data_IF_841071234114
#
_entry.id   IF_841071234114
#
_cell.length_a   1.000
_cell.length_b   1.000
_cell.length_c   1.000
_cell.angle_alpha   90.00
_cell.angle_beta   90.00
_cell.angle_gamma   90.00
#
_symmetry.space_group_name_H-M   'P 1'
#
loop_
_entity.id
_entity.type
_entity.pdbx_description
1 polymer ?
#
# COMPACT_ATOMS: atom_id res chain seq x y z
N UNK A 1 31.59 11.85 -9.24
CA UNK A 1 30.29 12.36 -8.91
C UNK A 1 28.95 11.62 -9.84
N UNK A 2 28.00 11.17 -9.03
CA UNK A 2 27.11 10.36 -9.42
C UNK A 2 26.11 11.48 -9.91
N UNK A 3 25.48 11.02 -11.10
CA UNK A 3 24.63 11.99 -12.42
C UNK A 3 23.58 12.57 -11.45
N UNK A 4 22.82 11.65 -10.85
CA UNK A 4 21.40 12.31 -9.90
C UNK A 4 21.90 12.85 -8.67
N UNK A 5 22.93 12.97 -7.82
CA UNK A 5 23.32 14.64 -6.80
C UNK A 5 23.66 15.41 -7.56
N UNK A 6 23.81 15.18 -8.71
CA UNK A 6 24.18 17.03 -9.76
C UNK A 6 22.90 17.86 -9.82
N UNK A 7 21.96 16.53 -10.75
CA UNK A 7 20.49 16.87 -10.84
C UNK A 7 19.86 17.50 -9.52
N UNK A 8 20.10 16.94 -8.29
CA UNK A 8 19.45 17.43 -7.19
C UNK A 8 20.10 18.50 -6.63
N UNK A 9 21.59 18.65 -6.77
CA UNK A 9 21.99 20.58 -6.60
C UNK A 9 21.57 21.40 -6.75
N UNK A 10 21.13 20.90 -8.29
CA UNK A 10 20.19 22.19 -9.58
C UNK A 10 18.76 22.02 -9.09
N UNK A 11 18.37 20.75 -8.76
CA UNK A 11 16.51 20.87 -8.78
C UNK A 11 16.32 20.13 -7.16
N UNK A 12 16.45 20.89 -6.22
CA UNK A 12 16.66 20.11 -4.65
C UNK A 12 14.79 19.67 -4.94
N UNK A 13 13.97 20.03 -5.28
CA UNK A 13 12.93 19.50 -5.60
C UNK A 13 12.22 18.45 -6.22
N UNK A 14 13.04 18.78 -7.29
CA UNK A 14 12.81 17.12 -7.94
C UNK A 14 12.73 15.63 -7.05
N UNK A 15 11.88 14.77 -7.61
CA UNK A 15 11.72 13.70 -6.97
C UNK A 15 11.69 12.54 -8.17
N UNK A 16 12.90 11.69 -8.25
CA UNK A 16 13.04 10.50 -8.66
C UNK A 16 12.66 8.97 -8.22
N UNK A 17 11.90 8.57 -9.59
CA UNK A 17 11.27 7.38 -8.76
C UNK A 17 12.28 6.31 -9.61
N UNK A 18 12.20 5.05 -8.87
CA UNK A 18 13.21 3.79 -10.10
C UNK A 18 12.05 2.79 -10.40
N UNK A 19 11.74 2.54 -11.32
CA UNK A 19 10.88 1.62 -11.91
C UNK A 19 11.84 0.39 -11.72
N UNK A 20 12.04 -0.20 -10.65
CA UNK A 20 13.08 -1.06 -10.88
C UNK A 20 12.44 -2.75 -9.97
N UNK A 21 12.71 -4.03 -10.73
CA UNK A 21 12.04 -4.89 -10.51
C UNK A 21 13.10 -5.75 -9.32
N UNK A 22 12.53 -5.91 -8.60
CA UNK A 22 13.82 -7.16 -7.84
C UNK A 22 13.33 -8.30 -8.13
N UNK A 23 13.62 -8.91 -8.51
CA UNK A 23 13.32 -10.58 -8.55
C UNK A 23 14.44 -11.40 -8.07
N UNK A 24 13.77 -11.62 -6.72
CA UNK A 24 14.18 -12.58 -5.82
C UNK A 24 15.37 -13.70 -6.01
N UNK A 25 14.23 -14.19 -7.03
CA UNK A 25 14.54 -15.26 -7.43
C UNK A 25 15.66 -15.27 -8.87
N UNK A 26 16.18 -14.16 -9.27
CA UNK A 26 17.10 -14.24 -10.53
C UNK A 26 17.90 -13.36 -10.66
N UNK A 27 17.84 -12.30 -9.44
CA UNK A 27 19.09 -11.48 -9.21
C UNK A 27 19.37 -11.37 -8.03
N UNK A 28 20.75 -11.06 -7.35
CA UNK A 28 21.20 -10.62 -6.17
C UNK A 28 20.08 -9.35 -6.03
N UNK A 29 19.58 -9.35 -4.58
CA UNK A 29 19.01 -8.39 -3.52
C UNK A 29 19.52 -6.81 -3.29
N UNK A 30 19.07 -6.64 -3.32
CA UNK A 30 19.37 -4.44 -3.07
C UNK A 30 20.14 -4.22 -4.35
N UNK A 31 19.71 -4.09 -5.32
CA UNK A 31 19.30 -3.17 -6.06
C UNK A 31 18.67 -1.45 -5.98
N UNK A 32 17.74 -1.41 -5.56
CA UNK A 32 16.56 -0.76 -5.16
C UNK A 32 17.13 -0.06 -3.66
N UNK A 33 17.56 -0.83 -2.64
CA UNK A 33 18.75 0.06 -1.65
C UNK A 33 20.02 0.58 -2.52
N UNK A 34 20.42 -0.03 -3.52
CA UNK A 34 21.69 0.87 -4.07
C UNK A 34 20.84 1.92 -4.84
N UNK A 35 19.94 2.12 -5.48
CA UNK A 35 19.72 3.26 -6.41
C UNK A 35 18.65 4.71 -5.36
N UNK A 36 18.69 4.06 -3.90
CA UNK A 36 17.92 5.08 -3.18
C UNK A 36 19.24 5.81 -2.29
N UNK A 37 20.53 5.02 -2.12
CA UNK A 37 21.98 5.70 -2.31
C UNK A 37 22.27 6.28 -3.45
N UNK A 38 22.08 6.15 -4.57
CA UNK A 38 22.37 6.75 -5.61
C UNK A 38 21.47 8.50 -5.70
N UNK A 39 20.41 8.32 -4.65
CA UNK A 39 19.51 9.46 -4.74
C UNK A 39 18.16 9.54 -5.66
N UNK A 40 17.79 8.30 -5.88
CA UNK A 40 16.56 8.02 -5.97
C UNK A 40 15.58 8.19 -4.81
N UNK A 41 14.57 8.90 -5.15
CA UNK A 41 13.49 8.53 -3.49
C UNK A 41 12.84 7.56 -3.23
N UNK A 42 12.36 6.72 -4.37
CA UNK A 42 12.03 5.45 -4.00
C UNK A 42 12.40 4.14 -5.14
N UNK A 43 11.70 3.06 -4.78
CA UNK A 43 11.83 2.32 -6.13
C UNK A 43 10.20 1.80 -5.96
N UNK A 44 9.97 0.71 -7.40
CA UNK A 44 8.96 0.22 -7.45
C UNK A 44 8.77 -0.99 -6.26
N UNK A 45 7.40 -1.13 -5.32
CA UNK A 45 7.72 -2.14 -4.78
C UNK A 45 6.90 -3.32 -5.08
N UNK A 46 7.49 -3.59 -6.34
CA UNK A 46 7.18 -5.09 -7.10
C UNK A 46 7.19 -6.10 -6.47
N UNK A 47 7.64 -6.64 -4.83
CA UNK A 47 7.61 -7.54 -4.38
C UNK A 47 6.31 -7.18 -3.38
N UNK A 48 5.84 -6.45 -2.89
CA UNK A 48 4.53 -6.25 -2.84
C UNK A 48 3.88 -6.75 -3.46
N UNK A 49 3.78 -6.16 -4.47
CA UNK A 49 2.83 -6.97 -6.01
C UNK A 49 2.62 -8.39 -5.80
N UNK A 50 3.86 -8.54 -6.10
CA UNK A 50 4.15 -10.10 -5.96
C UNK A 50 3.16 -10.76 -4.96
N UNK A 51 3.36 -10.82 -3.59
CA UNK A 51 3.33 -11.09 -2.27
C UNK A 51 1.28 -10.97 -2.26
N UNK A 52 0.95 -10.15 -3.13
CA UNK A 52 -0.64 -9.50 -3.12
C UNK A 52 -0.92 -10.89 -4.18
N UNK A 53 -0.82 -11.08 -5.46
CA UNK A 53 -1.14 -12.46 -6.55
C UNK A 53 -0.51 -13.78 -5.41
N UNK A 54 -0.03 -13.81 -4.48
CA UNK A 54 0.68 -15.48 -4.35
C UNK A 54 -0.05 -16.01 -3.11
N UNK A 55 -1.11 -15.36 -2.70
CA UNK A 55 -2.25 -15.86 -1.66
C UNK A 55 -1.68 -16.72 -0.84
N UNK A 56 -0.12 -16.05 -0.22
CA UNK A 56 0.22 -16.44 0.60
C UNK A 56 0.20 -15.15 2.18
N UNK A 57 -0.61 -15.06 2.92
CA UNK A 57 -0.63 -14.60 4.07
C UNK A 57 0.61 -14.34 4.73
N UNK A 58 1.50 -15.12 5.33
CA UNK A 58 2.35 -14.99 5.90
C UNK A 58 4.13 -13.83 5.10
N UNK A 59 3.53 -14.38 4.06
CA UNK A 59 4.93 -13.67 2.87
C UNK A 59 4.46 -12.11 2.69
N UNK A 60 3.13 -11.87 2.59
CA UNK A 60 2.38 -10.65 2.42
C UNK A 60 2.74 -9.79 4.09
N UNK A 61 2.61 -10.76 5.05
CA UNK A 61 2.95 -10.06 6.13
C UNK A 61 4.09 -9.78 6.70
N UNK A 62 5.04 -10.84 6.52
CA UNK A 62 6.58 -10.32 6.41
C UNK A 62 7.00 -9.20 5.33
N UNK A 63 6.54 -8.97 4.27
CA UNK A 63 6.94 -8.16 3.81
C UNK A 63 6.29 -6.45 4.09
N UNK A 64 5.09 -6.56 4.33
CA UNK A 64 4.46 -5.69 4.78
C UNK A 64 4.77 -4.96 6.17
N UNK A 65 4.73 -6.05 7.22
CA UNK A 65 4.88 -5.45 8.46
C UNK A 65 6.10 -5.65 9.52
N UNK A 66 7.21 -6.54 8.30
CA UNK A 66 8.48 -6.98 9.08
C UNK A 66 9.72 -5.88 8.78
N UNK A 67 10.94 -6.19 9.48
CA UNK A 67 11.95 -5.38 9.38
C UNK A 67 12.29 -5.51 7.75
N UNK A 68 12.96 -4.49 7.11
CA UNK A 68 13.17 -4.13 5.99
C UNK A 68 14.99 -3.70 5.85
N UNK A 69 16.01 -3.75 4.98
CA UNK A 69 16.56 -3.44 4.91
C UNK A 69 16.47 -1.86 4.27
N UNK A 70 15.56 -1.85 3.21
CA UNK A 70 14.90 -0.28 2.23
C UNK A 70 13.66 -0.26 3.13
N UNK A 71 14.07 0.68 3.39
CA UNK A 71 12.60 1.34 4.61
C UNK A 71 11.27 2.03 3.44
N UNK A 72 10.02 1.18 3.73
CA UNK A 72 8.84 1.33 3.29
C UNK A 72 8.63 2.73 2.53
N UNK A 73 9.37 3.90 3.38
CA UNK A 73 9.41 4.99 2.56
C UNK A 73 9.64 5.50 1.13
N UNK A 74 10.41 4.30 0.94
CA UNK A 74 11.29 4.47 -0.48
C UNK A 74 11.10 3.31 -1.21
N UNK A 75 9.57 3.09 -0.92
CA UNK A 75 9.05 2.17 -1.53
C UNK A 75 7.80 2.75 -2.26
N UNK A 76 7.41 2.60 -3.76
CA UNK A 76 6.45 3.30 -4.55
C UNK A 76 5.45 2.20 -4.61
N UNK A 77 4.30 2.07 -3.91
CA UNK A 77 3.24 1.24 -3.79
C UNK A 77 2.50 1.38 -4.91
N UNK A 78 1.74 -0.17 -6.20
CA UNK A 78 0.86 -0.06 -6.74
C UNK A 78 0.52 -1.33 -6.51
N UNK A 79 -1.14 -1.36 -7.28
CA UNK A 79 -1.60 -2.77 -7.21
C UNK A 79 -1.97 -2.75 -9.40
N UNK A 80 -1.73 -1.92 -9.75
CA UNK A 80 -1.84 -2.17 -11.48
C UNK A 80 -0.59 -1.07 -12.05
N UNK A 81 -0.10 -1.54 -12.75
CA UNK A 81 0.40 -0.42 -13.66
C UNK A 81 0.57 -0.72 -15.17
N UNK A 82 1.31 0.08 -16.25
CA UNK A 82 1.03 -0.19 -17.30
C UNK A 82 1.81 -1.89 -17.53
N UNK A 83 2.87 -2.21 -16.96
CA UNK A 83 3.34 -3.58 -17.86
C UNK A 83 2.22 -4.67 -16.65
N UNK A 84 1.78 -4.41 -15.40
CA UNK A 84 0.92 -5.28 -15.09
C UNK A 84 -0.29 -5.41 -15.19
N UNK A 85 -1.32 -6.23 -14.71
CA UNK A 85 -2.33 -6.61 -15.32
C UNK A 85 -3.71 -5.29 -13.89
N UNK A 86 -4.67 -5.34 -14.85
CA UNK A 86 -5.74 -4.66 -14.25
C UNK A 86 -5.74 -5.05 -13.12
N UNK A 87 -6.05 -4.43 -12.10
CA UNK A 87 -6.23 -4.80 -10.26
C UNK A 87 -7.60 -5.56 -10.18
N UNK A 88 -8.59 -5.14 -10.88
CA UNK A 88 -9.62 -5.20 -10.58
C UNK A 88 -9.88 -6.92 -11.44
N UNK A 89 -9.49 -7.00 -12.48
CA UNK A 89 -9.38 -8.51 -12.93
C UNK A 89 -8.76 -9.48 -12.48
N UNK A 90 -7.26 -8.98 -11.82
CA UNK A 90 -6.27 -10.02 -11.44
C UNK A 90 -6.78 -10.31 -9.80
N UNK A 91 -7.26 -9.11 -9.21
CA UNK A 91 -7.13 -9.45 -7.58
C UNK A 91 -8.81 -9.91 -7.72
N UNK A 92 -9.76 -9.85 -8.75
CA UNK A 92 -10.96 -9.91 -8.68
C UNK A 92 -11.89 -8.85 -7.08
N UNK A 93 -12.73 -9.69 -6.16
CA UNK A 93 -13.10 -9.77 -5.02
C UNK A 93 -12.36 -9.04 -4.07
N UNK A 94 -10.60 -9.32 -4.24
CA UNK A 94 -9.79 -8.44 -3.58
C UNK A 94 -9.21 -7.44 -4.16
N UNK A 95 -9.70 -6.39 -5.17
CA UNK A 95 -8.85 -5.57 -5.61
C UNK A 95 -8.83 -4.33 -5.06
N UNK A 96 -10.08 -3.90 -3.95
CA UNK A 96 -10.05 -2.96 -3.10
C UNK A 96 -9.36 -3.43 -1.86
N UNK A 97 -9.44 -4.60 -1.19
CA UNK A 97 -8.75 -4.88 -0.24
C UNK A 97 -6.90 -4.66 -0.27
N UNK A 98 -6.53 -5.01 -1.54
CA UNK A 98 -4.98 -4.69 -2.25
C UNK A 98 -4.59 -3.45 -2.09
N UNK A 99 -5.64 -2.26 -2.93
CA UNK A 99 -5.22 -1.30 -2.68
C UNK A 99 -5.21 -0.54 -1.93
N UNK A 100 -6.31 -0.96 -0.75
CA UNK A 100 -5.84 -0.18 0.80
C UNK A 100 -4.85 -0.97 1.37
N UNK A 101 -4.32 -1.82 1.41
CA UNK A 101 -2.82 -2.78 1.61
C UNK A 101 -1.65 -2.06 0.99
N UNK A 102 -2.10 -1.76 -0.34
CA UNK A 102 -0.89 -1.21 -1.30
C UNK A 102 -0.59 0.54 -1.00
N UNK A 103 -1.85 1.20 -0.52
CA UNK A 103 -1.60 2.21 -0.85
C UNK A 103 -1.90 3.47 0.61
N UNK A 104 -1.99 2.34 1.82
CA UNK A 104 -2.09 3.28 3.18
C UNK A 104 -0.49 2.63 3.75
N UNK A 105 0.16 2.36 3.34
CA UNK A 105 1.93 2.21 3.56
C UNK A 105 2.31 3.71 2.93
N UNK A 106 3.37 3.96 4.12
CA UNK A 106 5.01 4.47 3.43
C UNK A 106 5.07 4.58 2.70
N UNK A 107 5.48 5.78 1.54
CA UNK A 107 5.90 5.94 0.72
C UNK A 107 5.20 6.26 -0.70
N UNK A 108 5.48 6.82 -1.78
CA UNK A 108 5.00 7.14 -2.98
C UNK A 108 3.52 6.49 -3.24
N UNK A 109 2.46 6.71 -3.87
CA UNK A 109 1.32 5.99 -4.30
C UNK A 109 1.25 6.20 -5.74
N UNK A 110 1.29 5.09 -6.60
CA UNK A 110 0.78 5.02 -7.50
C UNK A 110 -0.81 4.50 -7.96
N UNK A 111 -1.28 5.37 -9.22
CA UNK A 111 -2.74 4.97 -9.32
C UNK A 111 -2.22 4.92 -11.09
N UNK A 112 -2.96 3.76 -11.49
CA UNK A 112 -3.17 3.57 -12.93
C UNK A 112 -4.30 4.60 -13.59
N UNK A 113 -4.52 5.13 -14.41
CA UNK A 113 -5.63 5.36 -15.40
C UNK A 113 -6.95 4.17 -15.43
N UNK A 114 -7.98 4.71 -15.08
CA UNK A 114 -9.02 3.53 -14.82
C UNK A 114 -8.90 2.68 -13.45
N UNK A 115 -8.33 3.00 -12.71
CA UNK A 115 -8.25 1.88 -11.65
C UNK A 115 -9.18 2.27 -10.78
N UNK A 116 -9.78 3.40 -10.11
CA UNK A 116 -10.55 3.99 -9.48
C UNK A 116 -12.18 3.32 -10.18
N UNK A 117 -12.00 3.67 -11.57
CA UNK A 117 -13.53 3.16 -11.87
C UNK A 117 -13.46 1.56 -12.69
N UNK A 118 -13.02 0.96 -11.95
CA UNK A 118 -12.77 -0.59 -11.88
C UNK A 118 -12.36 -1.49 -12.98
N UNK A 119 -11.36 -0.63 -14.08
CA UNK A 119 -11.63 -0.96 -15.40
C UNK A 119 -10.97 -2.07 -15.43
N UNK A 120 -11.44 -3.67 -16.16
CA UNK A 120 -10.70 -4.57 -16.49
C UNK A 120 -10.01 -5.11 -17.37
N UNK A 121 -10.26 -4.48 -18.55
CA UNK A 121 -9.43 -4.58 -19.54
C UNK A 121 -7.81 -3.35 -19.99
N UNK A 122 -7.12 -4.94 -20.47
CA UNK A 122 -5.50 -4.11 -20.52
C UNK A 122 -5.55 -2.88 -21.56
N UNK A 123 -5.24 -1.78 -20.71
CA UNK A 123 -4.67 -0.32 -22.07
C UNK A 123 -3.59 -0.62 -22.98
N UNK A 124 -3.44 -1.02 -24.09
CA UNK A 124 -2.39 -1.63 -25.14
C UNK A 124 -1.41 -0.06 -25.01
N UNK A 125 -0.81 -0.02 -24.17
CA UNK A 125 0.19 1.66 -24.15
C UNK A 125 0.72 1.95 -25.74
N UNK A 126 1.21 1.00 -25.95
CA UNK A 126 2.04 1.23 -27.09
C UNK A 126 0.78 1.77 -28.54
N UNK A 127 -0.19 0.62 -28.31
CA UNK A 127 -1.63 1.36 -29.41
C UNK A 127 -2.01 2.81 -28.50
N UNK A 128 -2.18 3.19 -27.63
CA UNK A 128 -3.02 4.39 -26.74
C UNK A 128 -4.51 3.91 -26.95
N UNK A 129 -4.61 2.52 -27.21
CA UNK A 129 -5.95 1.90 -27.09
C UNK A 129 -6.65 1.17 -26.02
N UNK A 130 -7.67 1.25 -25.55
CA UNK A 130 -8.30 0.25 -24.91
C UNK A 130 -9.60 -0.18 -25.44
N UNK A 131 -10.08 -1.20 -24.65
CA UNK A 131 -11.47 -1.66 -25.23
C UNK A 131 -12.27 -0.32 -23.95
N UNK A 132 -13.58 0.34 -24.45
CA UNK A 132 -14.17 0.71 -23.80
C UNK A 132 -14.80 -0.33 -22.59
N UNK A 133 -15.28 0.67 -21.88
CA UNK A 133 -15.72 -0.29 -20.55
C UNK A 133 -17.01 0.96 -19.63
N UNK A 134 -17.76 0.16 -18.81
CA UNK A 134 -18.25 1.24 -18.27
C UNK A 134 -17.61 0.95 -16.71
N UNK A 135 -17.72 2.02 -16.20
CA UNK A 135 -17.37 2.61 -14.51
C UNK A 135 -18.41 1.59 -13.72
N UNK A 136 -17.46 0.62 -12.54
CA UNK A 136 -17.79 0.09 -11.75
C UNK A 136 -18.33 0.93 -10.78
N UNK A 137 -19.39 0.85 -10.54
CA UNK A 137 -20.14 2.08 -9.82
C UNK A 137 -19.69 2.27 -8.22
N UNK A 138 -19.43 0.60 -7.60
CA UNK A 138 -18.94 0.19 -6.46
C UNK A 138 -17.47 0.49 -6.04
N UNK A 139 -17.09 0.18 -6.91
CA UNK A 139 -15.29 0.30 -6.95
C UNK A 139 -15.05 1.75 -6.82
N UNK A 140 -16.16 2.58 -7.69
CA UNK A 140 -15.73 4.10 -7.64
C UNK A 140 -16.26 5.10 -6.42
N UNK A 141 -17.25 4.38 -5.71
CA UNK A 141 -17.83 4.51 -4.14
C UNK A 141 -16.43 4.59 -3.32
N UNK A 142 -16.25 2.94 -2.88
CA UNK A 142 -15.20 2.35 -2.56
C UNK A 142 -13.60 3.17 -2.05
N UNK A 143 -13.20 3.46 -3.69
CA UNK A 143 -11.95 4.52 -3.83
C UNK A 143 -12.08 5.87 -3.66
N UNK A 144 -13.23 6.16 -3.81
CA UNK A 144 -13.97 7.79 -3.51
C UNK A 144 -13.68 8.04 -1.81
N UNK A 145 -14.00 6.79 -0.96
CA UNK A 145 -13.69 6.41 0.66
C UNK A 145 -12.25 6.46 1.05
N UNK A 146 -11.51 5.70 0.10
CA UNK A 146 -9.72 5.16 0.35
C UNK A 146 -9.54 7.19 0.19
N UNK A 147 -9.41 7.56 -0.91
CA UNK A 147 -8.57 8.62 -1.45
C UNK A 147 -9.28 9.83 -0.43
N UNK A 148 -10.21 9.93 0.32
CA UNK A 148 -10.55 10.64 1.42
C UNK A 148 -9.76 10.04 3.01
N UNK A 149 -9.58 9.62 2.91
CA UNK A 149 -9.08 8.34 4.44
C UNK A 149 -7.42 8.94 3.92
N UNK A 150 -6.94 8.63 2.54
CA UNK A 150 -5.29 8.17 2.52
C UNK A 150 -4.27 9.89 2.98
N UNK A 151 -4.93 10.66 3.40
CA UNK A 151 -4.41 11.87 3.94
C UNK A 151 -3.86 11.37 5.24
N UNK A 152 -4.96 10.98 6.10
CA UNK A 152 -4.83 10.63 7.44
C UNK A 152 -3.66 9.74 7.66
N UNK A 153 -3.16 8.16 6.70
CA UNK A 153 -2.21 7.91 6.35
C UNK A 153 -1.07 8.86 6.20
N UNK A 154 -0.34 9.53 7.59
CA UNK A 154 0.54 10.20 7.23
C UNK A 154 1.58 10.42 9.05
N UNK A 155 2.25 10.76 9.06
CA UNK A 155 3.50 10.74 10.26
C UNK A 155 4.19 9.13 10.59
N UNK A 156 4.21 8.86 11.90
CA UNK A 156 4.97 7.83 12.60
C UNK A 156 4.37 6.35 12.27
N UNK A 157 4.69 6.02 11.09
CA UNK A 157 3.95 4.08 10.66
C UNK A 157 4.47 3.03 11.98
N UNK A 158 3.54 2.19 12.31
CA UNK A 158 3.97 1.18 13.14
C UNK A 158 3.24 0.24 12.19
N UNK A 159 3.83 -1.14 12.59
CA UNK A 159 3.69 -2.47 12.29
C UNK A 159 2.38 -2.90 13.67
N UNK A 160 1.02 -3.19 13.63
CA UNK A 160 0.22 -3.65 15.06
C UNK A 160 0.51 -5.49 15.01
N UNK A 161 0.19 -5.87 16.02
CA UNK A 161 -0.02 -7.69 16.35
C UNK A 161 -1.60 -7.52 16.50
N UNK A 162 -2.15 -8.25 15.00
CA UNK A 162 -3.52 -8.65 15.85
C UNK A 162 -3.18 -10.43 16.61
N UNK A 163 -4.35 -10.22 17.44
CA UNK A 163 -4.29 -11.47 18.08
C UNK A 163 -5.56 -12.10 18.28
N UNK A 164 -5.45 -13.03 18.29
CA UNK A 164 -7.24 -14.20 18.50
C UNK A 164 -7.18 -15.25 16.87
N UNK A 165 -8.12 -16.13 16.96
CA UNK A 165 -8.06 -17.08 16.25
C UNK A 165 -8.03 -16.61 14.43
N UNK A 166 -8.85 -15.67 14.46
CA UNK A 166 -9.02 -14.90 13.14
C UNK A 166 -7.59 -13.75 12.29
N UNK A 167 -7.03 -14.21 13.17
CA UNK A 167 -5.79 -12.35 13.44
C UNK A 167 -4.76 -12.99 12.10
N UNK A 168 -4.45 -14.32 11.77
CA UNK A 168 -3.80 -14.32 11.10
C UNK A 168 -4.12 -13.97 8.97
N UNK A 169 -5.78 -13.78 9.53
CA UNK A 169 -6.38 -13.35 8.15
C UNK A 169 -5.78 -12.09 7.47
N UNK A 170 -5.73 -11.14 8.97
CA UNK A 170 -5.96 -9.42 9.38
C UNK A 170 -3.98 -8.94 8.70
N UNK A 171 -4.40 -8.28 8.42
CA UNK A 171 -3.09 -7.21 8.58
C UNK A 171 -3.34 -5.98 9.27
N UNK A 172 -2.68 -5.92 9.76
CA UNK A 172 -2.87 -4.27 10.50
C UNK A 172 -1.72 -3.46 11.27
N UNK A 173 -1.80 -2.04 10.78
CA UNK A 173 -0.58 -1.05 11.34
C UNK A 173 -1.64 -0.01 11.56
N UNK A 174 -0.98 0.78 11.92
CA UNK A 174 -0.93 2.54 12.66
C UNK A 174 0.05 3.25 12.44
N UNK A 175 -0.93 4.87 11.56
CA UNK A 175 -0.08 5.85 11.49
C UNK A 175 -0.76 7.05 13.11
N UNK A 176 0.39 7.57 13.39
CA UNK A 176 0.43 8.74 14.16
C UNK A 176 0.51 9.70 13.63
N UNK A 177 -0.44 10.72 13.29
CA UNK A 177 -0.56 11.90 12.79
C UNK A 177 -0.83 13.06 14.02
N UNK A 178 -0.01 14.13 13.73
CA UNK A 178 -0.35 15.35 14.67
C UNK A 178 -1.40 15.37 15.70
N UNK A 179 -2.44 15.48 14.39
CA UNK A 179 -4.11 15.51 15.55
C UNK A 179 -4.77 14.63 15.56
N UNK A 180 -4.53 13.23 14.90
CA UNK A 180 -5.27 11.81 15.03
C UNK A 180 -4.29 10.72 15.07
N UNK A 181 -5.31 9.54 15.34
CA UNK A 181 -4.68 8.45 14.60
C UNK A 181 -5.48 7.37 13.78
N UNK A 182 -4.66 6.54 12.83
CA UNK A 182 -5.89 6.02 11.79
C UNK A 182 -4.94 4.51 12.28
N UNK A 183 -5.71 3.58 12.62
CA UNK A 183 -5.56 2.11 11.99
C UNK A 183 -6.17 1.48 11.09
N UNK A 184 -5.48 0.84 10.26
CA UNK A 184 -5.52 0.41 9.22
C UNK A 184 -5.65 -1.29 9.30
N UNK A 185 -6.99 -1.73 9.20
CA UNK A 185 -6.88 -3.44 9.38
C UNK A 185 -7.38 -4.07 7.85
N UNK A 186 -6.68 -4.67 7.34
CA UNK A 186 -7.55 -5.52 5.99
C UNK A 186 -7.79 -6.95 6.55
N UNK A 187 -8.38 -7.50 5.97
CA UNK A 187 -8.54 -9.02 5.84
C UNK A 187 -8.70 -8.77 4.29
N UNK A 188 -7.27 -9.99 4.36
CA UNK A 188 -6.91 -10.28 2.75
C UNK A 188 -7.49 -11.74 2.15
N UNK A 189 -8.43 -12.20 3.14
CA UNK A 189 -8.82 -13.69 2.78
C UNK A 189 -10.24 -13.46 2.33
N UNK A 190 -11.00 -14.82 1.94
CA UNK A 190 -12.33 -14.91 1.52
C UNK A 190 -13.03 -15.01 2.49
N UNK A 191 -12.74 -15.08 3.54
CA UNK A 191 -13.95 -15.38 4.86
C UNK A 191 -14.23 -13.94 6.00
N UNK A 192 -14.51 -14.32 7.24
CA UNK A 192 -14.98 -12.92 8.26
C UNK A 192 -13.96 -13.55 9.17
N UNK A 193 -13.26 -12.19 9.55
CA UNK A 193 -12.05 -12.54 10.68
C UNK A 193 -12.44 -11.38 11.61
N UNK A 194 -11.83 -11.76 12.55
CA UNK A 194 -12.09 -11.24 14.28
C UNK A 194 -10.71 -11.79 14.91
N UNK A 195 -10.40 -10.40 15.26
CA UNK A 195 -9.19 -10.45 16.09
C UNK A 195 -9.33 -9.25 16.82
N UNK A 196 -8.44 -9.40 18.41
CA UNK A 196 -8.37 -8.28 19.26
C UNK A 196 -6.63 -7.31 18.33
N UNK A 197 -6.71 -5.95 18.41
CA UNK A 197 -5.68 -5.23 18.64
C UNK A 197 -5.12 -4.67 20.24
N UNK A 198 -4.25 -4.56 20.64
CA UNK A 198 -3.82 -3.91 21.66
C UNK A 198 -3.28 -2.21 21.22
N UNK A 199 -4.57 -1.17 21.62
CA UNK A 199 -4.63 -0.32 21.78
C UNK A 199 -3.37 0.43 22.12
N UNK A 200 -3.09 0.22 23.09
CA UNK A 200 -2.17 0.55 24.46
C UNK A 200 -0.94 0.55 23.29
N UNK A 201 -0.74 -0.52 22.69
CA UNK A 201 0.31 -1.03 21.61
C UNK A 201 0.55 0.27 20.19
N UNK A 202 -0.81 0.77 20.02
CA UNK A 202 -0.32 1.77 19.23
C UNK A 202 -0.03 3.15 20.18
N UNK A 203 -0.70 3.60 21.19
CA UNK A 203 -0.66 4.68 22.01
C UNK A 203 0.58 5.66 22.18
N UNK A 204 1.49 4.47 22.47
CA UNK A 204 2.60 4.44 22.69
C UNK A 204 3.32 5.08 24.24
N UNK A 205 2.34 5.99 24.39
CA UNK A 205 2.36 6.85 25.42
C UNK A 205 1.62 6.40 26.58
N UNK A 206 1.14 5.50 27.39
CA UNK A 206 0.44 4.91 28.56
C UNK A 206 -0.71 5.77 28.89
N UNK A 207 -1.16 6.67 27.95
CA UNK A 207 -2.10 6.99 28.35
C UNK A 207 -3.65 6.45 28.73
N UNK A 208 -4.16 6.11 29.72
CA UNK A 208 -5.11 5.34 29.90
C UNK A 208 -6.42 6.48 29.35
N UNK A 209 -7.20 5.91 28.33
CA UNK A 209 -8.49 6.34 28.01
C UNK A 209 -9.24 5.80 26.81
N UNK A 210 -10.53 6.15 26.57
CA UNK A 210 -11.45 5.60 25.57
C UNK A 210 -11.11 6.67 24.42
N UNK A 211 -11.24 5.63 23.20
CA UNK A 211 -10.61 6.87 22.19
C UNK A 211 -11.88 5.86 20.82
N UNK A 212 -12.85 6.99 20.92
CA UNK A 212 -13.90 6.86 19.50
C UNK A 212 -13.06 6.28 18.12
N UNK A 213 -13.30 5.62 17.46
CA UNK A 213 -13.18 5.49 16.39
C UNK A 213 -14.13 5.24 14.93
N UNK A 214 -13.72 6.09 13.59
CA UNK A 214 -14.96 6.37 13.12
C UNK A 214 -14.31 5.22 11.91
N UNK A 215 -15.17 4.61 11.25
CA UNK A 215 -14.57 3.75 10.41
C UNK A 215 -15.18 4.77 9.02
N UNK A 216 -14.20 4.87 8.27
CA UNK A 216 -14.08 5.29 6.89
C UNK A 216 -14.05 4.86 5.85
N UNK A 217 -13.85 3.29 5.61
CA UNK A 217 -14.30 2.43 4.17
C UNK A 217 -15.53 1.82 4.53
N UNK A 218 -15.82 1.24 5.62
CA UNK A 218 -17.01 0.47 6.03
C UNK A 218 -18.25 1.21 6.33
N UNK A 219 -18.11 2.75 7.11
CA UNK A 219 -19.01 3.54 7.50
C UNK A 219 -19.35 3.65 8.84
N UNK A 220 -19.28 2.53 9.79
CA UNK A 220 -19.53 2.14 10.76
C UNK A 220 -18.86 3.21 11.66
N UNK A 221 -19.70 3.70 13.07
CA UNK A 221 -18.68 3.99 14.27
C UNK A 221 -18.32 2.60 15.01
N UNK A 222 -17.41 2.53 15.59
CA UNK A 222 -16.99 1.90 17.01
C UNK A 222 -16.55 2.54 18.11
N UNK A 223 -17.05 2.07 19.11
CA UNK A 223 -16.91 2.84 20.36
C UNK A 223 -15.51 1.90 21.23
#
# INVERSE_FOLDING_TARGET
QRASGRVRERFPRLLALAECYEYEQIYPSGTGLELVRQGFHAVYDKTLYDRLTDDHMDNLRGHLLGDRALPQGHLCHFTENHDEDRAAAHFGGRALAAAVASLTLPGPRMFMWGQQEGYRERLAVQLRRCKREAADSEMQQAFGRLLQALPLCRGTWRPCTARGKGAWRLLVWAWRGPAHWTVVAVNYTDVEAWAHIDVAELLADGGGGCARLGGMLSGGGYE
#
